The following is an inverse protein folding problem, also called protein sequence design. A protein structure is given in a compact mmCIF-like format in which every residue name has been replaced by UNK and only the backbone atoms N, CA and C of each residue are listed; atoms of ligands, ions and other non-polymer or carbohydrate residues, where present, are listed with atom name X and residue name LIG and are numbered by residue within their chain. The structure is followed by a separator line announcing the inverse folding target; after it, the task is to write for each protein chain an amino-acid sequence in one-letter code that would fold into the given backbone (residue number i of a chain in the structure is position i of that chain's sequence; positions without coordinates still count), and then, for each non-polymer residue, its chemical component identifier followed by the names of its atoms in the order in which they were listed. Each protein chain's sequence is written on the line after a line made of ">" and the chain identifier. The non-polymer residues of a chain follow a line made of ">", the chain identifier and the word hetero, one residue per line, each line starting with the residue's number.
data_IF_476796949789
#
_entry.id   IF_476796949789
#
_cell.length_a   1.000
_cell.length_b   1.000
_cell.length_c   1.000
_cell.angle_alpha   90.00
_cell.angle_beta   90.00
_cell.angle_gamma   90.00
#
_symmetry.space_group_name_H-M   'P 1'
#
loop_
_entity.id
_entity.type
_entity.pdbx_description
1 polymer ?
#
# COMPACT_ATOMS: atom_id res chain seq x y z
N UNK A 1 -62.23 -37.53 -10.26
CA UNK A 1 -60.43 -37.51 -10.08
C UNK A 1 -59.93 -36.54 -9.65
N UNK A 2 -58.94 -36.97 -8.38
CA UNK A 2 -58.09 -36.16 -8.19
C UNK A 2 -56.39 -36.36 -7.95
N UNK A 3 -55.66 -35.41 -8.47
CA UNK A 3 -54.50 -35.24 -8.39
C UNK A 3 -54.30 -35.04 -9.95
N UNK A 4 -52.34 -34.00 -9.38
CA UNK A 4 -51.46 -34.36 -8.77
C UNK A 4 -50.63 -32.72 -8.67
N UNK A 5 -50.97 -31.31 -7.56
CA UNK A 5 -50.28 -30.79 -7.29
C UNK A 5 -48.76 -31.21 -7.18
N UNK A 6 -48.16 -30.59 -8.05
CA UNK A 6 -46.56 -30.63 -8.67
C UNK A 6 -45.93 -29.69 -7.82
N UNK A 7 -45.55 -30.41 -6.37
CA UNK A 7 -44.94 -29.22 -5.50
C UNK A 7 -43.42 -28.93 -6.29
N UNK A 8 -43.93 -27.50 -6.65
CA UNK A 8 -42.24 -27.20 -6.78
C UNK A 8 -41.44 -26.58 -5.67
N UNK A 9 -41.02 -27.99 -4.91
CA UNK A 9 -39.58 -27.93 -4.11
C UNK A 9 -38.82 -26.57 -4.87
N UNK A 10 -39.47 -25.42 -3.86
CA UNK A 10 -38.86 -24.08 -4.18
C UNK A 10 -37.95 -24.15 -3.36
N UNK A 11 -36.57 -24.73 -3.55
CA UNK A 11 -35.37 -24.98 -3.00
C UNK A 11 -34.59 -23.75 -2.60
N UNK A 12 -35.42 -22.59 -1.65
CA UNK A 12 -34.92 -21.50 -1.41
C UNK A 12 -33.24 -21.92 -0.89
N UNK A 13 -32.33 -21.20 -2.55
CA UNK A 13 -31.14 -21.35 -1.78
C UNK A 13 -30.56 -20.44 -1.12
N UNK A 14 -29.70 -20.76 0.20
CA UNK A 14 -29.68 -19.95 1.65
C UNK A 14 -29.37 -18.58 1.20
N UNK A 15 -30.20 -17.55 1.77
CA UNK A 15 -29.11 -16.03 1.88
C UNK A 15 -28.69 -15.81 2.56
N UNK A 16 -28.48 -16.83 3.49
CA UNK A 16 -27.29 -16.47 4.23
C UNK A 16 -25.60 -16.36 3.89
N UNK A 17 -25.22 -16.55 2.61
CA UNK A 17 -23.92 -16.74 1.94
C UNK A 17 -23.22 -15.02 1.94
N UNK A 18 -24.41 -14.10 1.54
CA UNK A 18 -23.90 -12.99 1.34
C UNK A 18 -23.75 -12.04 2.70
N UNK A 19 -23.92 -11.69 3.87
CA UNK A 19 -23.39 -11.43 4.91
C UNK A 19 -22.05 -11.70 5.35
N UNK A 20 -21.78 -13.42 5.36
CA UNK A 20 -20.44 -13.81 5.33
C UNK A 20 -19.75 -13.17 4.71
N UNK A 21 -19.21 -13.07 3.52
CA UNK A 21 -18.66 -12.45 2.32
C UNK A 21 -18.58 -11.28 2.40
N UNK A 22 -19.53 -10.48 3.08
CA UNK A 22 -18.91 -8.91 3.31
C UNK A 22 -18.22 -8.81 4.72
N UNK A 23 -18.26 -9.41 5.48
CA UNK A 23 -17.59 -8.98 6.98
C UNK A 23 -16.38 -9.48 6.58
N UNK A 24 -16.29 -10.77 5.72
CA UNK A 24 -14.57 -11.01 5.50
C UNK A 24 -14.30 -10.57 4.29
N UNK A 25 -14.72 -9.63 3.43
CA UNK A 25 -14.11 -8.48 2.49
C UNK A 25 -13.78 -7.41 3.50
N UNK A 26 -14.74 -6.70 4.41
CA UNK A 26 -14.14 -5.91 5.39
C UNK A 26 -13.02 -6.18 6.20
N UNK A 27 -13.09 -7.22 6.75
CA UNK A 27 -11.87 -7.49 7.60
C UNK A 27 -10.30 -7.46 6.70
N UNK A 28 -10.40 -8.03 5.68
CA UNK A 28 -9.47 -8.26 4.93
C UNK A 28 -9.02 -6.75 4.55
N UNK A 29 -9.95 -6.01 4.13
CA UNK A 29 -9.77 -4.82 3.68
C UNK A 29 -9.01 -4.07 4.73
N UNK A 30 -9.26 -4.22 6.22
CA UNK A 30 -8.78 -3.59 7.41
C UNK A 30 -7.32 -3.97 7.68
N UNK A 31 -6.99 -5.22 7.03
CA UNK A 31 -5.55 -5.55 7.59
C UNK A 31 -4.88 -5.29 6.46
N UNK A 32 -5.16 -5.08 5.08
CA UNK A 32 -4.18 -4.52 4.09
C UNK A 32 -4.02 -3.36 4.57
N UNK A 33 -5.02 -2.50 4.88
CA UNK A 33 -4.51 -0.99 5.45
C UNK A 33 -3.80 -1.16 6.32
N UNK A 34 -4.20 -1.61 7.40
CA UNK A 34 -3.18 -1.90 8.08
C UNK A 34 -1.29 -2.44 7.95
N UNK A 35 -1.50 -3.23 7.63
CA UNK A 35 -0.22 -4.34 6.55
C UNK A 35 0.43 -2.77 5.19
N UNK A 36 -0.40 -1.71 4.73
CA UNK A 36 0.48 -0.88 4.20
C UNK A 36 0.62 0.72 4.99
N UNK A 37 0.09 0.27 6.35
CA UNK A 37 0.71 0.96 7.71
C UNK A 37 2.40 0.84 7.96
N UNK A 38 2.34 -0.61 8.83
CA UNK A 38 3.51 -1.29 9.08
C UNK A 38 4.86 -1.24 7.49
N UNK A 39 4.23 -1.37 6.75
CA UNK A 39 5.28 -0.84 5.41
C UNK A 39 5.78 0.38 4.96
N UNK A 40 4.87 1.13 5.40
CA UNK A 40 5.19 2.24 5.16
C UNK A 40 5.98 2.95 6.22
N UNK A 41 5.92 2.57 7.71
CA UNK A 41 6.34 3.02 8.72
C UNK A 41 7.89 1.82 8.25
N UNK A 42 8.16 0.59 8.38
CA UNK A 42 9.50 0.27 7.75
C UNK A 42 9.92 0.77 6.81
N UNK A 43 9.25 1.04 5.86
CA UNK A 43 10.13 2.00 4.75
C UNK A 43 10.84 3.52 5.16
N UNK A 44 10.18 3.85 6.30
CA UNK A 44 10.52 5.15 6.81
C UNK A 44 11.65 5.02 7.48
N UNK A 45 11.77 3.59 8.76
CA UNK A 45 13.01 3.56 9.47
C UNK A 45 13.83 3.14 8.46
N UNK A 46 13.73 2.39 7.57
CA UNK A 46 15.11 2.32 6.48
C UNK A 46 15.84 3.30 5.95
N UNK A 47 14.83 4.34 5.49
CA UNK A 47 15.13 5.83 4.93
C UNK A 47 16.24 6.58 6.13
N UNK A 48 15.85 6.24 7.26
CA UNK A 48 16.51 6.89 8.59
C UNK A 48 17.44 6.28 8.28
N UNK A 49 17.82 4.73 8.98
CA UNK A 49 18.79 4.09 9.19
C UNK A 49 19.70 4.24 8.01
N UNK A 50 19.42 4.07 6.42
CA UNK A 50 19.97 4.59 5.43
C UNK A 50 20.98 5.85 5.59
N UNK A 51 20.15 7.27 5.77
CA UNK A 51 20.86 8.28 5.90
C UNK A 51 21.73 8.75 7.45
N UNK A 52 21.15 7.24 8.56
CA UNK A 52 22.22 7.61 9.49
C UNK A 52 23.59 6.92 9.19
N UNK A 53 23.71 6.09 8.80
CA UNK A 53 25.15 5.17 7.86
C UNK A 53 25.13 5.80 7.16
N UNK A 54 25.00 6.39 5.95
CA UNK A 54 25.40 6.94 4.68
C UNK A 54 26.31 8.51 5.47
N UNK A 55 25.26 9.21 6.42
CA UNK A 55 25.64 10.50 7.13
C UNK A 55 27.00 10.43 8.56
N UNK A 56 27.63 9.10 8.20
CA UNK A 56 28.59 9.25 9.40
C UNK A 56 29.21 10.37 10.29
N UNK A 57 29.88 10.09 11.27
CA UNK A 57 30.41 11.06 12.13
C UNK A 57 31.59 11.88 11.31
N UNK A 58 32.17 11.88 10.19
CA UNK A 58 33.09 12.71 9.70
C UNK A 58 32.36 13.24 8.49
N UNK A 59 31.38 13.38 8.18
CA UNK A 59 30.77 14.37 7.05
C UNK A 59 30.48 15.79 7.08
N UNK A 60 31.19 16.21 6.09
CA UNK A 60 31.05 17.31 6.18
C UNK A 60 29.21 18.31 5.63
N UNK A 61 29.29 19.64 5.98
CA UNK A 61 27.70 19.74 5.59
C UNK A 61 27.26 19.94 4.36
N UNK A 62 28.30 19.65 3.17
CA UNK A 62 27.38 19.76 1.82
C UNK A 62 26.74 18.47 1.64
N UNK A 63 27.61 17.24 2.03
CA UNK A 63 27.12 15.85 1.70
C UNK A 63 25.93 15.76 2.37
N UNK A 64 25.63 16.29 3.74
CA UNK A 64 24.31 16.13 4.25
C UNK A 64 23.15 17.00 3.83
N UNK A 65 23.61 17.99 2.65
CA UNK A 65 22.81 18.83 1.95
C UNK A 65 22.32 17.94 0.79
N UNK A 66 23.08 17.32 0.02
CA UNK A 66 22.42 16.22 -0.93
C UNK A 66 22.01 15.49 -0.78
N UNK A 67 22.31 15.03 0.44
CA UNK A 67 21.68 13.62 1.28
C UNK A 67 19.66 14.31 1.15
N UNK A 68 19.68 15.39 1.68
CA UNK A 68 18.45 15.51 2.20
C UNK A 68 17.16 15.77 1.61
N UNK A 69 17.19 16.03 0.03
CA UNK A 69 16.03 16.22 -1.23
C UNK A 69 15.84 14.27 -1.60
N UNK A 70 16.70 13.73 -1.13
CA UNK A 70 16.53 12.45 -1.85
C UNK A 70 15.85 11.53 -0.85
N UNK A 71 16.45 11.87 1.01
CA UNK A 71 15.59 11.46 1.98
C UNK A 71 14.20 11.96 1.85
N UNK A 72 13.92 13.53 1.59
CA UNK A 72 12.61 13.37 1.76
C UNK A 72 11.80 12.65 0.67
N UNK A 73 12.17 12.89 -0.34
CA UNK A 73 11.83 11.79 -1.61
C UNK A 73 11.23 10.48 -1.03
N UNK A 74 12.22 10.16 -0.97
CA UNK A 74 11.98 8.64 -0.20
C UNK A 74 11.05 8.65 0.99
N UNK A 75 11.02 9.51 1.77
CA UNK A 75 10.19 9.27 3.15
C UNK A 75 8.41 9.74 2.23
N UNK A 76 8.75 10.98 1.56
CA UNK A 76 7.62 11.24 0.70
C UNK A 76 6.74 10.04 -0.12
N UNK A 77 7.61 9.32 -0.52
CA UNK A 77 7.13 8.24 -1.23
C UNK A 77 6.64 6.62 -0.51
N UNK A 78 7.31 6.33 0.55
CA UNK A 78 6.33 5.58 1.23
C UNK A 78 5.69 6.03 2.00
N UNK A 79 5.01 7.99 2.77
CA UNK A 79 4.33 8.01 3.15
C UNK A 79 2.48 8.45 2.73
N UNK A 80 3.44 9.27 1.15
CA UNK A 80 1.67 10.11 0.53
C UNK A 80 0.87 9.20 -0.11
N UNK A 81 1.42 7.84 -0.76
CA UNK A 81 0.33 6.42 -1.10
C UNK A 81 -0.54 6.49 0.21
N UNK A 82 -0.11 6.23 1.19
CA UNK A 82 -1.44 5.88 2.51
C UNK A 82 -2.09 6.13 2.64
N UNK A 83 -2.98 7.83 2.51
CA UNK A 83 -3.92 8.57 2.18
C UNK A 83 -4.48 8.50 1.29
N UNK A 84 -3.99 8.18 0.00
CA UNK A 84 -4.35 8.05 -1.22
C UNK A 84 -5.21 6.70 -1.43
N UNK A 85 -4.52 5.35 -0.54
CA UNK A 85 -5.12 4.42 -0.57
C UNK A 85 -5.93 4.05 0.41
N UNK A 86 -5.98 5.07 1.39
CA UNK A 86 -6.61 4.48 2.75
C UNK A 86 -8.11 5.33 1.87
N UNK A 87 -8.60 6.58 1.14
CA UNK A 87 -9.33 7.67 0.36
C UNK A 87 -10.06 6.43 -0.36
N UNK A 88 -9.08 5.71 -1.33
CA UNK A 88 -9.33 5.15 -2.28
C UNK A 88 -10.45 3.86 -1.88
N UNK A 89 -9.96 3.07 -1.01
CA UNK A 89 -10.79 2.14 -0.12
C UNK A 89 -11.86 2.56 0.66
N UNK A 90 -12.25 3.61 0.75
CA UNK A 90 -13.08 4.19 1.89
C UNK A 90 -14.38 4.19 0.18
N UNK A 91 -13.72 4.98 -0.93
CA UNK A 91 -14.80 5.54 -2.09
C UNK A 91 -15.45 3.93 -2.26
N UNK A 92 -14.30 3.07 -2.62
CA UNK A 92 -14.80 1.68 -3.14
C UNK A 92 -15.44 0.77 -2.13
N UNK A 93 -15.37 1.04 -0.50
CA UNK A 93 -16.12 0.04 0.21
C UNK A 93 -17.90 1.17 -0.21
N UNK A 94 -17.93 2.57 0.25
CA UNK A 94 -19.55 3.49 -0.27
C UNK A 94 -19.93 2.62 -1.09
N UNK A 95 -19.19 2.56 -2.15
CA UNK A 95 -19.44 2.07 -3.83
C UNK A 95 -20.00 0.85 -3.84
N UNK A 96 -19.61 -0.03 -2.90
CA UNK A 96 -19.99 -1.62 -2.57
C UNK A 96 -19.41 -2.24 -3.98
N UNK A 97 -18.13 -1.84 -4.24
CA UNK A 97 -17.51 -2.60 -5.09
C UNK A 97 -17.33 -3.74 -5.25
N UNK A 98 -17.06 -4.68 -5.82
CA UNK A 98 -16.42 -6.17 -5.56
C UNK A 98 -14.95 -6.43 -5.28
N UNK A 99 -14.64 -5.47 -5.47
CA UNK A 99 -12.75 -5.06 -5.44
C UNK A 99 -12.03 -4.11 -4.78
N UNK A 100 -13.13 -4.16 -3.78
CA UNK A 100 -11.65 -2.49 -2.22
C UNK A 100 -11.17 -3.06 -2.28
N UNK A 101 -10.56 -4.73 -1.67
CA UNK A 101 -9.28 -4.73 -1.53
C UNK A 101 -8.15 -4.45 -2.62
N UNK A 102 -8.73 -4.18 -4.12
CA UNK A 102 -7.46 -3.99 -4.75
C UNK A 102 -6.50 -2.59 -4.52
N UNK A 103 -7.54 -1.44 -3.76
CA UNK A 103 -7.23 -0.49 -3.87
C UNK A 103 -5.82 -0.52 -2.32
N UNK A 104 -5.63 -0.89 -1.59
CA UNK A 104 -4.67 -1.16 -0.59
C UNK A 104 -2.87 -1.71 -0.99
N UNK A 105 -3.86 -2.40 -1.91
CA UNK A 105 -2.46 -3.70 -2.62
C UNK A 105 -1.70 -2.59 -3.43
N UNK A 106 -2.38 -2.36 -4.29
CA UNK A 106 -2.06 -0.94 -5.42
C UNK A 106 -1.35 0.01 -4.62
N UNK A 107 -2.05 0.49 -3.51
CA UNK A 107 -0.94 1.44 -2.54
C UNK A 107 0.37 0.63 -1.99
N UNK A 108 0.31 -0.24 -1.29
CA UNK A 108 1.41 -0.62 -0.82
C UNK A 108 2.74 -1.06 -2.13
N UNK A 109 2.00 -1.38 -3.65
CA UNK A 109 3.24 -1.56 -4.68
C UNK A 109 3.83 -0.03 -4.74
N UNK A 110 2.96 0.70 -5.01
CA UNK A 110 2.91 2.22 -5.55
C UNK A 110 4.32 3.24 -3.95
N UNK A 111 4.12 2.74 -2.83
CA UNK A 111 4.76 2.79 -1.83
C UNK A 111 6.03 2.33 -2.21
N UNK A 112 6.13 1.10 -2.06
CA UNK A 112 7.50 0.57 -2.38
C UNK A 112 8.50 0.96 -3.70
N UNK A 113 7.52 1.02 -5.15
CA UNK A 113 7.98 1.32 -6.21
C UNK A 113 8.33 3.00 -6.34
N UNK A 114 7.88 4.10 -5.46
CA UNK A 114 7.95 5.23 -4.99
C UNK A 114 8.96 5.70 -4.13
N UNK A 115 9.43 4.59 -3.26
CA UNK A 115 10.53 4.84 -2.25
C UNK A 115 11.97 4.00 -2.97
N UNK A 116 11.55 2.86 -3.80
CA UNK A 116 12.77 2.49 -4.46
C UNK A 116 13.87 3.47 -5.51
N UNK A 117 12.11 4.00 -5.71
CA UNK A 117 12.83 5.29 -7.28
C UNK A 117 13.93 6.10 -6.44
N UNK A 118 13.27 6.30 -5.30
CA UNK A 118 13.43 7.76 -4.51
C UNK A 118 15.02 7.55 -4.34
N UNK A 119 15.70 5.93 -3.82
CA UNK A 119 17.00 5.43 -3.45
C UNK A 119 17.77 5.39 -4.79
N UNK A 120 17.65 5.20 -5.77
CA UNK A 120 18.30 5.43 -7.26
C UNK A 120 18.79 6.68 -7.34
N UNK A 121 17.96 7.52 -7.02
CA UNK A 121 18.88 9.13 -6.88
C UNK A 121 19.75 9.38 -6.12
N UNK A 122 20.04 8.28 -4.90
CA UNK A 122 21.04 8.32 -3.60
C UNK A 122 22.27 7.59 -4.21
N UNK A 123 22.07 6.73 -5.54
CA UNK A 123 23.45 6.49 -6.12
C UNK A 123 23.78 7.15 -7.67
N UNK A 124 23.75 8.34 -7.65
CA UNK A 124 23.92 9.21 -8.88
C UNK A 124 25.62 8.75 -9.35
N UNK A 125 25.49 8.35 -10.90
CA UNK A 125 26.47 7.22 -11.26
C UNK A 125 27.82 8.25 -11.38
N UNK A 126 29.06 7.67 -10.69
CA UNK A 126 30.01 8.58 -10.55
C UNK A 126 30.15 9.31 -12.01
N UNK A 127 30.70 10.23 -12.10
CA UNK A 127 31.60 10.44 -13.40
C UNK A 127 32.84 10.10 -14.09
N UNK A 128 32.20 9.69 -15.63
CA UNK A 128 33.84 8.81 -15.71
C UNK A 128 34.76 9.41 -15.79
N UNK A 129 35.60 9.23 -14.59
CA UNK A 129 36.98 10.05 -14.64
C UNK A 129 37.57 9.66 -15.91
N UNK A 130 37.23 10.48 -16.75
CA UNK A 130 38.40 10.87 -17.99
C UNK A 130 38.30 12.16 -18.35
N UNK A 131 39.90 12.90 -18.15
CA UNK A 131 40.40 13.85 -19.09
C UNK A 131 41.76 14.03 -18.67
#
# INVERSE_FOLDING_TARGET
>A
MRGRRGDTDTTTIPTEAAPARRRRQTVLTILLLLLHGAVAAILVMLAISIAAAVGGPSIGRDELYRVGPALRLAVAGAIVPLPISAVATLVAVVSARRRSWAAPVVGIGASVVLWGVALLFLHAPEPLQGG
#
